data_IF_007833743504
#
_entry.id   IF_007833743504
#
_cell.length_a   1.000
_cell.length_b   1.000
_cell.length_c   1.000
_cell.angle_alpha   90.00
_cell.angle_beta   90.00
_cell.angle_gamma   90.00
#
_symmetry.space_group_name_H-M   'P 1'
#
loop_
_entity.id
_entity.type
_entity.pdbx_description
1 polymer ?
#
# COMPACT_ATOMS: atom_id res chain seq x y z
N UNK A 1 -16.00 31.13 -13.24
CA UNK A 1 -15.44 30.19 -12.20
C UNK A 1 -16.15 28.84 -12.49
N UNK A 2 -15.84 27.84 -13.52
CA UNK A 2 -16.48 26.86 -13.76
C UNK A 2 -15.79 25.86 -12.17
N UNK A 3 -16.82 25.42 -11.64
CA UNK A 3 -16.01 24.39 -10.33
C UNK A 3 -16.47 23.11 -11.09
N UNK A 4 -15.35 22.23 -11.10
CA UNK A 4 -14.92 20.95 -11.78
C UNK A 4 -16.05 20.06 -10.83
N UNK A 5 -16.65 19.38 -11.05
CA UNK A 5 -17.53 18.30 -10.64
C UNK A 5 -16.37 17.35 -10.06
N UNK A 6 -16.65 17.88 -8.41
CA UNK A 6 -15.60 16.95 -7.75
C UNK A 6 -16.67 15.21 -8.00
N UNK A 7 -15.19 14.44 -8.98
CA UNK A 7 -15.74 12.82 -8.68
C UNK A 7 -15.25 12.11 -7.75
N UNK A 8 -16.50 11.99 -7.29
CA UNK A 8 -16.11 10.58 -5.49
C UNK A 8 -14.82 9.78 -5.82
N UNK A 9 -14.24 9.39 -6.53
CA UNK A 9 -12.91 8.70 -6.82
C UNK A 9 -11.92 9.52 -6.71
N UNK A 10 -11.75 10.67 -7.03
CA UNK A 10 -10.88 11.83 -7.11
C UNK A 10 -10.57 11.99 -5.29
N UNK A 11 -12.01 11.94 -4.75
CA UNK A 11 -11.89 12.80 -3.62
C UNK A 11 -11.09 11.46 -2.43
N UNK A 12 -11.55 10.44 -2.64
CA UNK A 12 -11.17 8.84 -2.38
C UNK A 12 -9.22 9.25 -2.26
N UNK A 13 -9.07 9.15 -3.64
CA UNK A 13 -7.38 8.79 -4.16
C UNK A 13 -6.71 10.24 -3.03
N UNK A 14 -7.33 11.54 -2.84
CA UNK A 14 -6.64 13.17 -2.32
C UNK A 14 -6.65 12.42 -0.80
N UNK A 15 -7.54 12.00 -0.57
CA UNK A 15 -7.68 11.66 0.87
C UNK A 15 -6.51 10.45 1.49
N UNK A 16 -6.69 9.58 0.42
CA UNK A 16 -5.47 8.25 0.86
C UNK A 16 -4.15 8.95 0.29
N UNK A 17 -3.76 9.98 -0.50
CA UNK A 17 -2.63 10.87 -0.41
C UNK A 17 -2.36 11.52 0.34
N UNK A 18 -3.30 12.69 1.12
CA UNK A 18 -3.00 13.37 2.40
C UNK A 18 -3.34 12.46 3.46
N UNK A 19 -3.42 11.20 3.60
CA UNK A 19 -2.93 9.99 4.84
C UNK A 19 -2.01 10.15 4.76
N UNK A 20 -1.80 9.11 3.86
CA UNK A 20 0.15 8.81 3.53
C UNK A 20 1.03 10.28 3.76
N UNK A 21 0.58 11.09 3.70
CA UNK A 21 1.48 11.91 3.97
C UNK A 21 1.35 12.97 5.39
N UNK A 22 0.40 12.24 6.10
CA UNK A 22 0.12 12.40 7.57
C UNK A 22 0.78 11.21 8.07
N UNK A 23 0.75 9.93 7.54
CA UNK A 23 1.40 9.22 7.99
C UNK A 23 2.59 9.16 8.19
N UNK A 24 3.14 9.58 6.96
CA UNK A 24 4.92 9.95 6.97
C UNK A 24 5.45 11.30 8.00
N UNK A 25 4.83 12.21 8.21
CA UNK A 25 5.05 13.28 8.88
C UNK A 25 4.47 12.98 10.33
N UNK A 26 3.65 12.26 10.71
CA UNK A 26 3.39 12.03 12.42
C UNK A 26 3.29 10.95 12.89
N UNK A 27 3.41 9.41 12.01
CA UNK A 27 3.44 8.19 11.91
C UNK A 27 2.01 7.74 12.46
N UNK A 28 1.92 6.82 12.31
CA UNK A 28 0.64 6.04 13.32
C UNK A 28 0.15 6.76 14.64
N UNK A 29 0.78 6.75 15.59
CA UNK A 29 0.84 7.36 16.95
C UNK A 29 -0.32 8.78 16.69
N UNK A 30 0.48 9.49 15.98
CA UNK A 30 -0.35 11.11 16.19
C UNK A 30 -1.28 11.11 14.75
N UNK A 31 -1.63 9.97 13.90
CA UNK A 31 -2.26 9.72 12.95
C UNK A 31 -3.77 10.51 13.38
N UNK A 32 -4.23 11.77 12.75
CA UNK A 32 -5.82 11.79 12.56
C UNK A 32 -6.59 12.48 11.33
N UNK A 33 -8.03 11.96 11.27
CA UNK A 33 -8.52 12.00 10.43
C UNK A 33 -8.81 13.77 9.99
N UNK A 34 -9.06 14.33 11.11
CA UNK A 34 -9.07 15.98 10.80
C UNK A 34 -7.69 16.69 10.53
N UNK A 35 -6.27 16.06 10.82
CA UNK A 35 -5.62 16.87 9.83
C UNK A 35 -5.78 16.25 8.80
N UNK A 36 -6.05 14.90 8.16
CA UNK A 36 -6.19 14.26 6.49
C UNK A 36 -7.22 15.33 5.90
N UNK A 37 -8.10 15.75 6.65
CA UNK A 37 -9.34 16.27 6.26
C UNK A 37 -8.47 17.93 5.72
N UNK A 38 -7.51 18.73 6.57
CA UNK A 38 -6.64 20.13 6.26
C UNK A 38 -6.26 19.88 4.92
N UNK A 39 -5.52 18.45 5.13
CA UNK A 39 -4.74 18.31 4.26
C UNK A 39 -5.04 18.35 2.94
N UNK A 40 -6.19 17.66 2.93
CA UNK A 40 -6.58 17.03 1.60
C UNK A 40 -7.40 18.48 1.19
N UNK A 41 -7.73 19.63 1.98
CA UNK A 41 -8.68 20.96 1.74
C UNK A 41 -9.56 20.60 1.63
N UNK A 42 -10.65 19.57 2.32
CA UNK A 42 -11.72 19.35 2.36
C UNK A 42 -12.99 19.24 3.77
N UNK A 43 -13.74 19.10 3.53
CA UNK A 43 -14.60 19.10 5.28
C UNK A 43 -13.93 18.13 6.01
N UNK A 44 -14.05 18.45 7.02
CA UNK A 44 -13.68 17.36 9.01
C UNK A 44 -15.17 15.75 8.72
N UNK A 45 -15.97 16.50 7.80
CA UNK A 45 -16.31 15.01 7.86
C UNK A 45 -16.56 14.03 7.00
N UNK A 46 -15.67 14.58 5.87
CA UNK A 46 -15.16 13.64 4.57
C UNK A 46 -14.64 12.37 4.88
N UNK A 47 -13.34 12.66 6.05
CA UNK A 47 -12.52 11.46 6.29
C UNK A 47 -13.39 10.04 7.16
N UNK A 48 -14.21 10.84 7.91
CA UNK A 48 -15.09 9.96 8.14
C UNK A 48 -16.30 9.35 7.50
N UNK A 49 -16.48 9.89 6.38
CA UNK A 49 -17.90 9.70 5.63
C UNK A 49 -17.07 9.04 4.63
N UNK A 50 -16.27 8.74 3.96
CA UNK A 50 -15.29 7.96 3.29
C UNK A 50 -14.69 6.26 3.97
N UNK A 51 -14.38 6.60 4.91
CA UNK A 51 -13.70 5.41 6.02
C UNK A 51 -14.21 5.15 7.13
N UNK A 52 -15.32 5.89 7.95
CA UNK A 52 -15.69 5.67 9.13
C UNK A 52 -14.61 6.23 10.01
N UNK A 53 -13.52 5.34 10.53
CA UNK A 53 -12.93 6.21 11.21
C UNK A 53 -11.38 5.84 11.68
N UNK A 54 -10.75 6.33 11.99
CA UNK A 54 -8.85 6.29 11.59
C UNK A 54 -8.33 4.93 11.77
N UNK A 55 -9.40 3.49 12.31
CA UNK A 55 -8.85 2.70 11.54
C UNK A 55 -9.12 2.05 10.48
N UNK A 56 -10.57 2.63 10.16
CA UNK A 56 -11.24 2.51 8.71
C UNK A 56 -9.99 2.98 7.40
N UNK A 57 -9.61 4.05 7.79
CA UNK A 57 -8.48 5.13 6.91
C UNK A 57 -7.35 4.18 6.80
N UNK A 58 -6.62 3.69 7.95
CA UNK A 58 -5.37 3.28 8.09
C UNK A 58 -5.13 1.64 7.47
N UNK A 59 -6.94 1.27 7.61
CA UNK A 59 -7.28 -0.09 6.48
C UNK A 59 -6.87 0.13 4.97
N UNK A 60 -7.50 1.31 4.87
CA UNK A 60 -7.54 1.55 3.62
C UNK A 60 -5.71 2.09 2.89
N UNK A 61 -5.25 2.82 3.67
CA UNK A 61 -4.01 2.91 3.43
C UNK A 61 -3.17 1.77 3.29
N UNK A 62 -3.31 0.67 4.20
CA UNK A 62 -2.78 -0.36 4.33
C UNK A 62 -3.01 -1.25 2.85
N UNK A 63 -4.25 -1.35 2.63
CA UNK A 63 -4.17 -1.97 1.57
C UNK A 63 -3.64 -1.11 0.13
N UNK A 64 -3.56 0.19 0.10
CA UNK A 64 -3.13 0.80 -0.81
C UNK A 64 -1.72 0.44 -0.85
N UNK A 65 -0.70 0.18 0.37
CA UNK A 65 0.39 0.22 0.44
C UNK A 65 0.70 -1.51 -0.35
N UNK A 66 -0.04 -2.28 -0.07
CA UNK A 66 0.23 -3.40 -0.64
C UNK A 66 0.16 -3.40 -1.92
N UNK A 67 -0.74 -3.11 -2.61
CA UNK A 67 -0.75 -2.59 -4.47
C UNK A 67 -0.11 -2.00 -4.70
N UNK A 68 0.68 -0.73 -4.44
CA UNK A 68 1.83 -0.19 -4.65
C UNK A 68 3.12 -1.26 -4.35
N UNK A 69 3.16 -1.92 -3.30
CA UNK A 69 4.05 -2.57 -3.06
C UNK A 69 4.34 -3.50 -4.18
N UNK A 70 2.96 -4.51 -4.95
CA UNK A 70 2.96 -5.64 -5.66
C UNK A 70 3.46 -4.76 -7.15
N UNK A 71 2.97 -3.59 -7.08
CA UNK A 71 2.91 -2.93 -8.31
C UNK A 71 4.92 -2.58 -8.72
N UNK A 72 5.33 -2.32 -7.98
CA UNK A 72 7.08 -1.99 -7.72
C UNK A 72 7.45 -3.35 -7.77
N UNK A 73 7.74 -4.52 -7.34
CA UNK A 73 7.65 -5.77 -7.07
C UNK A 73 7.55 -5.92 -9.02
N UNK A 74 6.59 -6.19 -9.05
CA UNK A 74 6.12 -6.44 -10.77
C UNK A 74 6.91 -5.42 -11.93
N UNK A 75 7.03 -4.33 -11.63
CA UNK A 75 7.63 -3.30 -12.20
C UNK A 75 9.51 -3.87 -12.33
N UNK A 76 10.13 -4.21 -11.37
CA UNK A 76 11.56 -4.63 -11.37
C UNK A 76 11.70 -6.08 -12.11
N UNK A 77 10.47 -7.03 -12.10
CA UNK A 77 10.93 -8.28 -12.43
C UNK A 77 10.72 -8.01 -14.61
N UNK A 78 10.01 -6.98 -14.67
CA UNK A 78 10.06 -7.31 -16.05
C UNK A 78 11.59 -7.31 -17.26
N UNK A 79 11.40 -8.03 -17.37
CA UNK A 79 12.89 -8.82 -18.44
C UNK A 79 13.83 -9.42 -17.66
N UNK A 80 13.14 -10.26 -16.43
CA UNK A 80 13.59 -11.24 -15.60
C UNK A 80 14.16 -12.57 -16.47
N UNK A 81 15.00 -13.25 -16.65
CA UNK A 81 15.85 -14.31 -17.35
C UNK A 81 15.73 -15.84 -16.73
N UNK A 82 15.26 -15.40 -15.54
CA UNK A 82 15.21 -17.25 -14.88
C UNK A 82 14.71 -16.95 -13.49
N UNK A 83 14.21 -17.55 -12.62
CA UNK A 83 13.80 -17.61 -11.93
C UNK A 83 14.52 -17.06 -10.45
N UNK A 84 15.98 -17.34 -11.01
CA UNK A 84 17.09 -16.61 -9.64
C UNK A 84 17.04 -15.16 -9.78
N UNK A 85 17.00 -14.62 -11.40
CA UNK A 85 16.78 -13.16 -11.66
C UNK A 85 15.81 -12.61 -11.24
N UNK A 86 14.72 -13.36 -11.45
CA UNK A 86 13.32 -13.08 -11.16
C UNK A 86 13.12 -12.54 -9.30
N UNK A 87 13.45 -13.32 -9.03
CA UNK A 87 13.64 -13.40 -7.57
C UNK A 87 14.36 -12.47 -7.03
N UNK A 88 15.84 -12.15 -7.18
CA UNK A 88 16.48 -11.39 -7.23
C UNK A 88 16.02 -9.35 -7.27
N UNK A 89 15.27 -9.44 -8.65
CA UNK A 89 15.01 -8.12 -8.93
C UNK A 89 13.58 -7.87 -7.94
N UNK A 90 12.62 -8.80 -7.75
CA UNK A 90 11.71 -8.81 -6.32
C UNK A 90 12.17 -8.62 -5.06
N UNK A 91 13.67 -8.75 -4.31
CA UNK A 91 14.59 -8.36 -3.73
C UNK A 91 14.42 -7.27 -3.69
N UNK A 92 15.16 -6.49 -4.74
CA UNK A 92 15.28 -4.93 -4.79
C UNK A 92 14.34 -4.26 -4.70
N UNK A 93 12.50 -4.40 -5.59
CA UNK A 93 12.03 -3.90 -5.80
C UNK A 93 11.42 -3.52 -3.97
N UNK A 94 11.36 -4.68 -3.15
CA UNK A 94 11.23 -4.75 -1.51
C UNK A 94 11.84 -3.62 -1.02
N UNK A 95 12.88 -3.68 -1.18
CA UNK A 95 14.31 -2.18 -0.88
C UNK A 95 13.78 -1.12 -1.38
N UNK A 96 13.03 -1.09 -2.58
CA UNK A 96 13.15 0.09 -3.10
C UNK A 96 11.42 0.75 -2.49
N UNK A 97 10.73 -0.01 -2.67
CA UNK A 97 9.37 0.07 -1.81
C UNK A 97 9.42 0.87 -0.46
N UNK A 98 10.53 -0.04 0.68
CA UNK A 98 10.41 0.51 1.96
C UNK A 98 11.74 1.69 1.99
N UNK A 99 12.33 2.18 0.82
CA UNK A 99 13.06 3.37 1.05
C UNK A 99 12.44 4.56 0.13
N UNK A 100 11.59 4.48 -0.29
CA UNK A 100 10.71 5.09 -1.10
C UNK A 100 9.35 5.32 -0.29
N UNK A 101 9.00 4.54 0.28
CA UNK A 101 7.85 4.67 1.25
C UNK A 101 7.45 3.94 2.65
N UNK A 102 8.43 4.56 3.44
CA UNK A 102 9.03 3.93 4.73
C UNK A 102 7.65 4.11 5.45
N UNK A 103 6.78 4.84 5.43
CA UNK A 103 5.46 4.95 6.52
C UNK A 103 4.45 3.87 6.14
N UNK A 104 4.03 3.82 4.77
CA UNK A 104 3.48 2.48 4.17
C UNK A 104 4.14 1.47 4.68
N UNK A 105 5.16 0.98 4.56
CA UNK A 105 6.12 0.00 4.50
C UNK A 105 5.78 -0.29 6.10
N UNK A 106 6.25 0.19 7.25
CA UNK A 106 5.80 0.40 8.54
C UNK A 106 4.37 -0.34 8.89
N UNK A 107 3.57 0.82 7.94
CA UNK A 107 2.17 0.75 8.32
C UNK A 107 1.88 -1.12 7.91
N UNK A 108 2.29 -1.47 6.88
CA UNK A 108 1.69 -2.92 6.37
C UNK A 108 2.81 -4.06 7.21
N UNK A 109 3.98 -3.58 7.63
CA UNK A 109 4.70 -4.93 7.68
C UNK A 109 4.78 -4.75 9.27
N UNK A 110 4.47 -3.72 10.19
CA UNK A 110 4.89 -3.42 11.67
C UNK A 110 4.09 -2.94 12.42
N UNK A 111 2.72 -2.54 12.05
CA UNK A 111 1.40 -2.35 12.51
C UNK A 111 0.56 -3.17 12.48
N UNK A 112 -0.10 -3.23 13.63
CA UNK A 112 -1.19 -4.23 13.93
C UNK A 112 -2.65 -3.19 14.00
N UNK A 113 -2.26 -1.66 13.77
CA UNK A 113 -3.75 -0.71 13.44
C UNK A 113 -4.12 -1.24 12.25
N UNK A 114 -4.13 -1.46 11.27
CA UNK A 114 -4.72 -2.25 10.18
C UNK A 114 -6.12 -3.12 10.40
N UNK A 115 -7.13 -3.30 9.97
CA UNK A 115 -7.64 -3.94 10.33
C UNK A 115 -7.64 -5.48 9.10
N UNK A 116 -6.86 -6.16 9.69
CA UNK A 116 -6.34 -7.57 8.70
C UNK A 116 -7.71 -8.28 8.36
N UNK A 117 -8.71 -8.49 8.97
CA UNK A 117 -10.14 -9.05 8.52
C UNK A 117 -11.21 -8.34 7.42
N UNK A 118 -10.44 -6.81 6.94
CA UNK A 118 -11.21 -6.37 6.04
C UNK A 118 -10.92 -7.04 4.80
N UNK A 119 -12.09 -7.58 4.14
CA UNK A 119 -11.90 -7.89 2.37
C UNK A 119 -10.90 -7.28 1.67
N UNK A 120 -10.75 -5.88 1.67
CA UNK A 120 -9.63 -5.06 0.84
C UNK A 120 -8.52 -5.19 1.09
N UNK A 121 -8.22 -5.43 2.22
CA UNK A 121 -7.22 -5.37 2.87
C UNK A 121 -6.39 -7.14 2.57
N UNK A 122 -7.04 -7.97 2.63
CA UNK A 122 -7.51 -9.43 2.60
C UNK A 122 -6.77 -9.84 1.02
N UNK A 123 -7.29 -9.10 0.25
CA UNK A 123 -7.41 -9.46 -1.09
C UNK A 123 -5.95 -9.04 -1.35
N UNK A 124 -5.18 -7.38 -1.04
CA UNK A 124 -4.45 -7.02 -0.97
C UNK A 124 -2.82 -7.57 -1.12
N UNK A 125 -3.00 -7.68 -0.05
CA UNK A 125 -1.90 -8.45 1.20
C UNK A 125 -1.98 -10.17 0.22
N UNK A 126 -3.47 -10.58 0.13
CA UNK A 126 -3.21 -12.39 -0.34
C UNK A 126 -2.83 -12.55 -2.10
N UNK A 127 -2.73 -11.20 -2.88
CA UNK A 127 -2.12 -11.32 -3.66
C UNK A 127 -0.62 -10.91 -3.73
N UNK A 128 0.01 -10.19 -2.78
CA UNK A 128 1.74 -9.91 -2.36
C UNK A 128 1.89 -11.25 -2.04
N UNK A 129 1.40 -12.12 -1.28
CA UNK A 129 1.93 -13.27 -0.54
C UNK A 129 1.91 -14.34 -1.51
N UNK A 130 1.06 -14.29 -2.38
CA UNK A 130 0.71 -15.30 -3.73
C UNK A 130 2.14 -15.30 -4.44
N UNK A 131 1.98 -14.21 -4.70
CA UNK A 131 3.66 -13.13 -5.67
C UNK A 131 4.84 -14.10 -4.95
N UNK A 132 5.35 -13.83 -3.54
CA UNK A 132 6.25 -14.26 -3.12
C UNK A 132 6.20 -15.71 -2.74
N UNK A 133 5.24 -16.48 -2.39
CA UNK A 133 5.24 -18.01 -2.50
C UNK A 133 5.85 -18.27 -3.29
N UNK A 134 5.18 -17.84 -4.91
CA UNK A 134 5.44 -18.06 -5.98
C UNK A 134 7.01 -18.02 -6.50
N UNK A 135 7.56 -17.20 -6.08
CA UNK A 135 9.10 -16.73 -6.44
C UNK A 135 9.62 -17.58 -5.71
N UNK A 136 9.48 -18.30 -4.47
CA UNK A 136 10.19 -19.11 -3.77
C UNK A 136 10.27 -20.74 -4.59
N UNK A 137 9.00 -20.49 -4.24
CA UNK A 137 8.17 -22.31 -5.32
C UNK A 137 9.31 -22.28 -6.82
N UNK A 138 9.19 -21.25 -7.39
CA UNK A 138 9.89 -21.04 -8.51
C UNK A 138 11.53 -21.78 -8.29
N UNK A 139 12.06 -20.99 -7.22
CA UNK A 139 13.41 -21.64 -6.96
C UNK A 139 13.88 -22.78 -6.55
N UNK A 140 12.76 -23.21 -5.76
CA UNK A 140 12.95 -24.95 -5.83
C UNK A 140 12.74 -25.95 -6.67
N UNK A 141 11.63 -25.65 -7.59
CA UNK A 141 12.01 -26.02 -8.82
C UNK A 141 13.31 -26.44 -10.01
N UNK A 142 13.97 -25.16 -9.81
CA UNK A 142 15.31 -25.13 -10.51
C UNK A 142 16.65 -25.97 -9.88
N UNK A 143 16.36 -26.40 -8.79
CA UNK A 143 17.40 -27.12 -8.00
C UNK A 143 17.28 -28.58 -8.56
N UNK A 144 16.14 -29.17 -9.29
CA UNK A 144 15.52 -30.23 -9.32
C UNK A 144 16.13 -30.98 -11.01
N UNK A 145 16.63 -30.02 -11.65
CA UNK A 145 17.14 -30.21 -13.12
C UNK A 145 18.71 -30.38 -13.23
N UNK A 146 19.74 -30.96 -12.12
CA UNK A 146 20.94 -31.24 -12.55
C UNK A 146 21.10 -32.83 -12.27
#
# INVERSE_FOLDING_TARGET
MTEKPYHHGDLRAALLAAGEAELTERGVEGFSLRAVAKRAGVSHAAPAHHFGDVGGLLTALAAEGFQQFQATLDAREVGATDARDKAVRAGLGYLEFAMARPALFRLVFSSARPNYASPELIEAAGHAYDHLVGLVGALDGDETDV
#
